data_IF_366741349945
#
_entry.id   IF_366741349945
#
_cell.length_a   1.000
_cell.length_b   1.000
_cell.length_c   1.000
_cell.angle_alpha   90.00
_cell.angle_beta   90.00
_cell.angle_gamma   90.00
#
_symmetry.space_group_name_H-M   'P 1'
#
loop_
_entity.id
_entity.type
_entity.pdbx_description
1 polymer ?
#
# COMPACT_ATOMS: atom_id res chain seq x y z
N UNK A 1 -32.94 27.00 -41.22
CA UNK A 1 -32.00 27.45 -40.82
C UNK A 1 -31.30 27.99 -39.58
N UNK A 2 -30.34 27.88 -39.15
CA UNK A 2 -30.02 28.82 -37.77
C UNK A 2 -29.14 29.38 -37.94
N UNK A 3 -28.30 31.00 -37.77
CA UNK A 3 -27.22 31.02 -37.81
C UNK A 3 -26.04 31.02 -36.73
N UNK A 4 -24.79 30.99 -37.19
CA UNK A 4 -23.63 30.61 -36.95
C UNK A 4 -23.22 31.69 -35.87
N UNK A 5 -23.21 31.76 -35.22
CA UNK A 5 -22.65 32.99 -34.38
C UNK A 5 -20.95 33.18 -34.56
N UNK A 6 -20.45 33.99 -35.21
CA UNK A 6 -19.11 34.50 -35.31
C UNK A 6 -18.55 35.27 -34.37
N UNK A 7 -16.92 34.65 -33.65
CA UNK A 7 -16.60 35.09 -32.59
C UNK A 7 -14.85 35.74 -33.03
N UNK A 8 -15.36 37.03 -32.71
CA UNK A 8 -14.82 38.22 -33.32
C UNK A 8 -13.15 37.93 -31.83
N UNK A 9 -11.99 37.71 -32.73
CA UNK A 9 -10.83 37.27 -31.76
C UNK A 9 -9.96 38.83 -32.15
N UNK A 10 -9.89 39.69 -31.00
CA UNK A 10 -9.21 40.49 -30.67
C UNK A 10 -8.15 40.46 -29.95
N UNK A 11 -7.38 40.99 -31.02
CA UNK A 11 -5.61 40.98 -31.06
C UNK A 11 -5.14 41.66 -29.34
N UNK A 12 -4.32 41.24 -28.43
CA UNK A 12 -3.58 41.33 -27.64
C UNK A 12 -2.13 41.44 -27.77
N UNK A 13 -1.94 42.36 -28.11
CA UNK A 13 -0.23 42.63 -29.07
C UNK A 13 0.71 43.51 -27.69
N UNK A 14 2.00 42.51 -27.74
CA UNK A 14 3.59 42.85 -27.19
C UNK A 14 3.35 43.90 -25.97
N UNK A 15 3.51 43.55 -24.99
CA UNK A 15 5.08 44.56 -24.11
C UNK A 15 5.45 43.53 -23.58
N UNK A 16 6.97 43.56 -23.96
CA UNK A 16 8.00 43.32 -23.69
C UNK A 16 8.51 43.35 -21.94
N UNK A 17 8.89 42.47 -21.08
CA UNK A 17 9.61 43.34 -20.24
C UNK A 17 10.97 42.50 -20.49
N UNK A 18 12.07 43.48 -20.45
CA UNK A 18 13.35 43.09 -19.69
C UNK A 18 13.94 42.68 -18.86
N UNK A 19 14.82 41.30 -18.64
CA UNK A 19 15.50 40.94 -17.43
C UNK A 19 16.10 42.48 -16.40
N UNK A 20 15.83 42.16 -15.02
CA UNK A 20 17.29 42.56 -14.21
C UNK A 20 17.48 41.15 -13.04
N UNK A 21 18.21 40.76 -13.07
CA UNK A 21 18.62 39.67 -11.48
C UNK A 21 20.42 40.70 -11.10
N UNK A 22 20.40 40.79 -10.52
CA UNK A 22 21.42 41.46 -9.65
C UNK A 22 22.66 39.80 -8.92
N UNK A 23 23.63 39.87 -8.82
CA UNK A 23 24.46 39.18 -8.28
C UNK A 23 25.04 39.73 -7.15
N UNK A 24 25.58 38.33 -6.07
CA UNK A 24 26.74 38.54 -5.02
C UNK A 24 26.29 39.31 -4.05
N UNK A 25 26.47 38.12 -2.45
CA UNK A 25 26.74 39.02 -0.93
C UNK A 25 26.88 37.55 -0.56
N UNK A 26 28.32 37.30 -0.84
CA UNK A 26 29.62 37.79 0.53
C UNK A 26 29.18 36.98 1.05
N UNK A 27 29.85 35.85 1.60
CA UNK A 27 30.02 35.22 2.68
C UNK A 27 30.39 35.90 4.01
N UNK A 28 29.88 35.72 5.09
CA UNK A 28 30.74 35.85 6.25
C UNK A 28 30.88 34.82 7.31
N UNK A 29 31.79 33.98 7.21
CA UNK A 29 31.94 33.43 8.60
C UNK A 29 32.37 33.92 9.74
N UNK A 30 31.50 33.14 11.01
CA UNK A 30 31.57 32.96 12.40
C UNK A 30 32.07 32.19 12.85
N UNK A 31 32.89 31.67 13.64
CA UNK A 31 33.25 30.47 14.12
C UNK A 31 33.05 30.38 16.04
N UNK A 32 32.94 29.29 16.37
CA UNK A 32 32.71 28.73 17.60
C UNK A 32 32.45 28.51 18.89
N UNK A 33 32.01 28.21 20.14
CA UNK A 33 32.23 27.43 20.56
C UNK A 33 31.61 25.80 20.66
N UNK A 34 32.44 24.70 21.28
CA UNK A 34 32.32 23.44 21.73
C UNK A 34 31.92 23.67 23.73
N UNK A 35 31.05 23.07 23.68
CA UNK A 35 30.57 22.99 24.97
C UNK A 35 30.63 21.20 25.21
N UNK A 36 31.41 20.51 26.21
CA UNK A 36 31.48 19.21 26.51
C UNK A 36 29.98 18.57 27.73
N UNK A 37 29.72 17.64 27.82
CA UNK A 37 29.38 16.61 28.50
C UNK A 37 27.44 16.68 29.06
N UNK A 38 27.31 15.62 29.38
CA UNK A 38 26.80 15.03 30.13
C UNK A 38 26.40 13.31 29.87
N UNK A 39 27.24 12.51 30.15
CA UNK A 39 26.88 10.87 30.59
C UNK A 39 26.25 11.18 31.59
N UNK A 40 25.07 10.09 31.41
CA UNK A 40 23.86 9.08 32.27
C UNK A 40 23.94 8.21 32.30
N UNK A 41 24.70 7.08 33.21
CA UNK A 41 24.68 5.74 33.09
C UNK A 41 23.59 5.62 34.39
N UNK A 42 22.35 4.49 34.04
CA UNK A 42 21.84 3.94 35.12
C UNK A 42 20.68 3.06 34.12
N UNK A 43 21.40 1.45 34.70
CA UNK A 43 20.60 0.46 34.15
C UNK A 43 19.47 0.78 35.13
N UNK A 44 18.53 -0.03 34.60
CA UNK A 44 17.11 -0.91 34.74
C UNK A 44 16.20 -0.82 33.81
N UNK A 45 16.52 -2.86 33.13
CA UNK A 45 14.99 -3.67 32.70
C UNK A 45 15.43 -4.61 32.62
N UNK A 46 16.21 -5.21 34.21
CA UNK A 46 15.61 -6.43 34.11
C UNK A 46 15.02 -7.60 35.28
N UNK A 47 14.15 -6.38 35.84
CA UNK A 47 13.47 -6.95 36.80
C UNK A 47 12.00 -6.98 36.00
N UNK A 48 11.25 -6.60 35.00
CA UNK A 48 10.37 -6.59 34.36
C UNK A 48 9.71 -7.96 33.63
N UNK A 49 11.12 -9.25 33.32
CA UNK A 49 10.55 -10.02 33.13
C UNK A 49 10.44 -11.18 33.87
N UNK A 50 10.91 -11.11 34.89
CA UNK A 50 10.91 -12.15 36.43
C UNK A 50 9.12 -11.89 36.96
N UNK A 51 8.88 -10.86 36.71
CA UNK A 51 7.17 -10.60 37.28
C UNK A 51 6.11 -11.36 36.52
N UNK A 52 5.81 -11.55 35.14
CA UNK A 52 5.07 -11.98 34.37
C UNK A 52 5.12 -13.79 34.49
N UNK A 53 6.23 -14.38 34.90
CA UNK A 53 6.34 -16.02 35.15
C UNK A 53 5.84 -16.11 35.93
N UNK A 54 5.22 -15.59 37.26
CA UNK A 54 4.34 -15.91 38.33
C UNK A 54 3.07 -15.90 38.30
N UNK A 55 2.56 -15.22 37.56
CA UNK A 55 1.17 -14.86 37.10
C UNK A 55 0.48 -16.12 36.33
N UNK A 56 1.40 -16.81 35.56
CA UNK A 56 1.24 -17.97 34.92
C UNK A 56 0.90 -19.47 35.94
N UNK A 57 1.50 -19.78 36.84
CA UNK A 57 1.42 -21.12 37.41
C UNK A 57 -0.16 -20.72 38.56
N UNK A 58 -0.76 -19.93 38.54
CA UNK A 58 -2.00 -19.30 39.43
C UNK A 58 -2.83 -20.18 38.68
N UNK A 59 -3.48 -19.82 37.09
CA UNK A 59 -4.07 -20.36 36.35
C UNK A 59 -4.18 -21.77 35.77
N UNK A 60 -3.03 -22.47 36.24
CA UNK A 60 -3.25 -23.84 35.74
C UNK A 60 -3.05 -24.73 36.89
N UNK A 61 -4.15 -24.28 37.95
CA UNK A 61 -4.33 -25.68 39.66
C UNK A 61 -5.45 -24.84 40.11
N UNK A 62 -6.61 -25.64 39.89
CA UNK A 62 -7.23 -25.86 40.93
C UNK A 62 -8.50 -26.58 40.44
N UNK A 63 -8.64 -28.11 40.31
CA UNK A 63 -9.16 -29.65 40.13
C UNK A 63 -10.76 -29.64 41.08
N UNK A 64 -11.61 -30.17 40.27
CA UNK A 64 -12.90 -30.68 41.00
C UNK A 64 -13.81 -29.87 41.67
N UNK A 65 -15.17 -29.92 40.78
CA UNK A 65 -16.31 -30.99 41.58
C UNK A 65 -17.22 -31.35 40.78
N UNK A 66 -18.21 -32.56 40.93
CA UNK A 66 -19.68 -32.80 40.10
C UNK A 66 -20.33 -32.09 40.30
N UNK A 67 -21.63 -32.12 39.62
CA UNK A 67 -22.84 -31.75 39.97
C UNK A 67 -23.92 -32.41 38.96
N UNK A 68 -24.55 -33.00 38.70
CA UNK A 68 -25.47 -34.23 38.05
C UNK A 68 -27.07 -33.46 38.46
N UNK A 69 -27.83 -32.52 37.53
CA UNK A 69 -29.17 -32.72 38.01
C UNK A 69 -29.78 -32.86 36.72
N UNK A 70 -30.75 -33.42 36.16
CA UNK A 70 -31.42 -34.05 35.65
C UNK A 70 -33.05 -33.13 35.71
N UNK A 71 -33.39 -32.08 35.01
CA UNK A 71 -35.04 -31.95 34.85
C UNK A 71 -35.08 -30.47 34.29
N UNK A 72 -35.65 -30.62 32.85
CA UNK A 72 -36.56 -29.87 32.56
C UNK A 72 -36.65 -29.58 30.88
N UNK A 73 -37.53 -30.53 29.93
CA UNK A 73 -38.39 -30.51 29.15
C UNK A 73 -38.28 -29.24 28.33
N UNK A 74 -37.77 -29.10 27.17
CA UNK A 74 -38.79 -27.65 26.34
C UNK A 74 -37.44 -26.33 26.42
N UNK A 75 -36.91 -26.33 25.09
CA UNK A 75 -36.95 -25.06 24.54
C UNK A 75 -35.31 -24.39 24.93
N UNK A 76 -34.86 -23.68 23.31
CA UNK A 76 -33.53 -23.12 22.96
C UNK A 76 -32.48 -24.44 23.30
N UNK A 77 -32.15 -24.65 21.61
CA UNK A 77 -30.90 -24.03 20.78
C UNK A 77 -30.89 -24.91 20.10
N UNK A 78 -31.15 -25.30 18.39
CA UNK A 78 -30.18 -25.89 17.43
C UNK A 78 -28.64 -25.72 17.61
N UNK A 79 -28.25 -26.48 17.30
CA UNK A 79 -26.62 -26.61 17.30
C UNK A 79 -25.94 -25.87 16.84
N UNK A 80 -25.42 -25.15 17.56
CA UNK A 80 -24.47 -23.55 16.49
C UNK A 80 -23.57 -24.32 15.50
N UNK A 81 -24.75 -23.84 14.75
CA UNK A 81 -23.32 -23.76 12.78
C UNK A 81 -22.76 -23.37 13.45
N UNK A 82 -21.84 -24.79 13.03
CA UNK A 82 -20.47 -23.89 12.65
C UNK A 82 -20.18 -22.64 11.80
N UNK A 83 -19.95 -21.53 12.01
CA UNK A 83 -19.92 -20.78 10.70
C UNK A 83 -19.60 -21.19 10.05
N UNK A 84 -20.17 -20.73 9.02
CA UNK A 84 -19.70 -21.78 7.57
C UNK A 84 -18.83 -20.12 6.83
N UNK A 85 -17.35 -20.79 7.47
CA UNK A 85 -16.57 -20.13 6.85
C UNK A 85 -16.41 -21.34 5.40
N UNK A 86 -16.13 -19.70 4.61
CA UNK A 86 -15.81 -19.98 3.06
C UNK A 86 -16.45 -20.58 2.06
N UNK A 87 -17.12 -20.09 1.41
CA UNK A 87 -18.01 -20.67 0.17
C UNK A 87 -16.86 -21.84 -0.43
N UNK A 88 -17.66 -22.95 -0.14
CA UNK A 88 -17.33 -24.03 -0.97
C UNK A 88 -16.47 -23.94 -2.41
N UNK A 89 -15.18 -24.39 -2.54
CA UNK A 89 -14.92 -24.03 -4.32
C UNK A 89 -15.32 -25.08 -4.70
N UNK A 90 -16.54 -24.76 -5.57
CA UNK A 90 -17.23 -25.71 -6.30
C UNK A 90 -16.48 -26.63 -6.71
N UNK A 91 -16.58 -27.91 -6.63
CA UNK A 91 -15.70 -29.14 -7.25
C UNK A 91 -16.14 -29.62 -8.59
N UNK A 92 -15.76 -28.49 -9.51
CA UNK A 92 -15.69 -28.99 -11.39
C UNK A 92 -14.73 -27.44 -11.37
N UNK A 93 -13.93 -27.24 -11.09
CA UNK A 93 -12.36 -26.53 -11.42
C UNK A 93 -11.44 -28.01 -11.58
N UNK A 94 -11.38 -28.58 -12.77
CA UNK A 94 -10.01 -29.12 -12.89
C UNK A 94 -8.83 -28.36 -12.62
N UNK A 95 -8.18 -28.59 -11.70
CA UNK A 95 -6.39 -27.93 -11.51
C UNK A 95 -5.59 -27.80 -11.96
N UNK A 96 -5.90 -27.47 -13.24
CA UNK A 96 -4.97 -27.37 -14.12
C UNK A 96 -3.75 -26.12 -13.82
N UNK A 97 -2.32 -27.20 -13.49
CA UNK A 97 -1.42 -26.40 -12.99
C UNK A 97 -1.05 -24.65 -13.68
N UNK A 98 -1.23 -23.47 -13.33
CA UNK A 98 -1.27 -21.85 -13.99
C UNK A 98 0.28 -22.13 -14.79
N UNK A 99 0.12 -22.03 -15.94
CA UNK A 99 1.80 -22.02 -16.86
C UNK A 99 2.63 -21.21 -16.49
N UNK A 100 2.12 -19.86 -16.21
CA UNK A 100 2.80 -18.92 -15.33
C UNK A 100 2.07 -18.12 -14.41
N UNK A 101 3.29 -17.60 -13.34
CA UNK A 101 2.68 -16.89 -12.14
C UNK A 101 1.74 -15.51 -12.51
N UNK A 102 0.99 -15.93 -12.07
CA UNK A 102 -0.54 -14.62 -12.38
C UNK A 102 -0.07 -13.38 -11.87
N UNK A 103 0.90 -13.40 -10.58
CA UNK A 103 0.95 -12.08 -10.47
C UNK A 103 1.94 -11.38 -11.78
N UNK A 104 3.24 -12.02 -11.94
CA UNK A 104 3.80 -11.73 -13.10
C UNK A 104 3.43 -11.40 -13.96
N UNK A 105 2.34 -12.08 -14.75
CA UNK A 105 1.27 -12.03 -15.87
C UNK A 105 0.82 -10.30 -15.69
N UNK A 106 0.04 -10.27 -14.44
CA UNK A 106 -0.53 -8.78 -14.36
C UNK A 106 0.59 -7.49 -14.63
N UNK A 107 1.95 -7.91 -13.86
CA UNK A 107 3.03 -6.74 -14.07
C UNK A 107 3.51 -6.62 -15.51
N UNK A 108 3.27 -7.34 -16.43
CA UNK A 108 3.63 -7.33 -17.52
C UNK A 108 2.52 -6.95 -18.50
N UNK A 109 1.10 -6.95 -18.06
CA UNK A 109 0.43 -6.65 -18.61
C UNK A 109 0.29 -5.08 -18.43
N UNK A 110 0.92 -4.63 -17.18
CA UNK A 110 0.70 -3.53 -16.99
C UNK A 110 1.95 -2.30 -17.29
N UNK A 111 2.96 -3.05 -18.09
CA UNK A 111 3.91 -2.52 -18.35
C UNK A 111 3.72 -2.34 -20.02
N UNK A 112 3.04 -3.56 -20.69
CA UNK A 112 2.73 -3.24 -21.87
C UNK A 112 2.49 -1.86 -22.67
N UNK A 113 3.24 -1.58 -24.01
CA UNK A 113 2.98 -0.06 -25.11
C UNK A 113 3.10 -0.92 -26.03
N UNK A 114 2.34 -0.80 -26.78
CA UNK A 114 1.50 -0.72 -28.45
C UNK A 114 1.43 -2.52 -28.33
N UNK A 115 0.65 -3.04 -27.43
CA UNK A 115 0.73 -4.63 -27.33
C UNK A 115 1.86 -5.73 -27.90
N UNK A 116 3.03 -5.02 -27.47
CA UNK A 116 4.29 -5.36 -27.72
C UNK A 116 4.28 -6.11 -25.99
N UNK A 117 3.81 -7.58 -26.24
CA UNK A 117 4.59 -8.52 -24.97
C UNK A 117 5.60 -8.93 -24.94
N UNK A 118 6.06 -9.64 -25.52
CA UNK A 118 7.47 -10.10 -25.71
C UNK A 118 8.72 -9.03 -24.80
N UNK A 119 8.43 -7.53 -25.45
CA UNK A 119 9.10 -6.40 -24.83
C UNK A 119 8.79 -6.10 -23.13
N UNK A 120 7.30 -6.13 -22.63
CA UNK A 120 6.78 -6.53 -21.42
C UNK A 120 7.70 -7.82 -20.58
N UNK A 121 7.61 -8.39 -20.87
CA UNK A 121 7.98 -9.71 -20.30
C UNK A 121 9.44 -9.23 -19.74
N UNK A 122 10.06 -9.24 -21.18
CA UNK A 122 11.49 -8.97 -21.05
C UNK A 122 12.34 -7.80 -19.97
N UNK A 123 11.33 -6.93 -19.68
CA UNK A 123 11.32 -5.69 -18.62
C UNK A 123 11.16 -6.41 -17.26
N UNK A 124 10.79 -7.28 -16.89
CA UNK A 124 10.02 -8.19 -15.94
C UNK A 124 11.07 -8.75 -15.58
N UNK A 125 10.94 -9.48 -16.48
CA UNK A 125 12.57 -10.79 -15.99
C UNK A 125 14.20 -9.63 -15.59
N UNK A 126 14.41 -8.72 -16.54
CA UNK A 126 15.50 -8.51 -15.91
C UNK A 126 15.40 -7.18 -14.50
N UNK A 127 14.14 -6.85 -14.44
CA UNK A 127 13.94 -6.44 -13.42
C UNK A 127 14.02 -7.27 -11.86
N UNK A 128 13.99 -8.97 -12.26
CA UNK A 128 13.81 -9.86 -11.25
C UNK A 128 15.47 -9.58 -11.25
N UNK A 129 16.44 -9.73 -12.11
CA UNK A 129 17.64 -10.12 -11.98
C UNK A 129 18.56 -8.60 -11.35
N UNK A 130 18.22 -7.55 -11.45
CA UNK A 130 18.58 -6.59 -10.90
C UNK A 130 18.42 -6.64 -9.63
N UNK A 131 16.45 -6.97 -9.13
CA UNK A 131 16.78 -7.11 -7.61
C UNK A 131 17.23 -8.39 -6.91
N UNK A 132 17.62 -9.29 -7.67
CA UNK A 132 18.49 -10.35 -7.20
C UNK A 132 20.18 -9.95 -7.38
N UNK A 133 20.58 -9.12 -8.00
CA UNK A 133 21.71 -8.12 -7.85
C UNK A 133 21.82 -7.79 -6.86
N UNK A 134 21.39 -7.01 -6.24
CA UNK A 134 21.19 -5.59 -5.25
C UNK A 134 21.16 -6.82 -4.25
N UNK A 135 19.97 -7.53 -3.80
CA UNK A 135 19.82 -8.17 -2.57
C UNK A 135 20.68 -9.58 -2.48
N UNK A 136 21.03 -9.99 -3.51
CA UNK A 136 21.60 -11.61 -3.50
C UNK A 136 20.56 -12.88 -2.96
N UNK A 137 19.32 -12.19 -2.57
CA UNK A 137 17.98 -12.90 -2.60
C UNK A 137 17.07 -13.33 -3.46
N UNK A 138 16.44 -14.23 -3.24
CA UNK A 138 15.14 -14.89 -4.60
C UNK A 138 14.71 -13.54 -4.91
N UNK A 139 13.73 -13.28 -5.90
CA UNK A 139 13.13 -11.89 -6.22
C UNK A 139 11.87 -11.95 -5.83
N UNK A 140 11.02 -12.96 -6.47
CA UNK A 140 9.97 -12.89 -6.21
C UNK A 140 9.01 -12.76 -5.05
N UNK A 141 9.81 -13.26 -3.79
CA UNK A 141 9.20 -13.16 -2.25
C UNK A 141 9.39 -11.64 -1.81
N UNK A 142 10.40 -11.07 -2.54
CA UNK A 142 10.75 -9.71 -2.36
C UNK A 142 9.66 -8.79 -3.20
N UNK A 143 9.36 -8.99 -4.07
CA UNK A 143 8.33 -8.66 -5.13
C UNK A 143 6.67 -8.79 -4.37
N UNK A 144 6.63 -9.86 -4.05
CA UNK A 144 4.87 -10.20 -3.50
C UNK A 144 4.99 -9.24 -2.04
N UNK A 145 5.85 -9.21 -1.15
CA UNK A 145 5.81 -8.69 -0.17
C UNK A 145 5.96 -6.81 -0.41
N UNK A 146 6.75 -6.71 -1.09
CA UNK A 146 6.97 -5.49 -1.84
C UNK A 146 5.12 -4.33 -2.14
N UNK A 147 4.66 -5.52 -2.71
CA UNK A 147 3.31 -5.13 -3.69
C UNK A 147 2.37 -5.69 -2.62
N UNK A 148 2.35 -6.22 -1.81
CA UNK A 148 1.27 -6.43 -0.42
C UNK A 148 1.62 -4.93 0.27
N UNK A 149 2.84 -4.33 0.58
CA UNK A 149 2.41 -3.18 1.33
C UNK A 149 2.46 -2.23 0.67
N UNK A 150 2.68 -1.82 -0.60
CA UNK A 150 1.98 -0.45 -1.42
C UNK A 150 0.73 -0.70 -1.36
N UNK A 151 -0.15 -1.78 -1.84
CA UNK A 151 -1.42 -2.13 -1.82
C UNK A 151 -2.46 -1.18 -1.20
N UNK A 152 -2.84 -0.61 -1.22
CA UNK A 152 -4.20 -0.09 -0.25
C UNK A 152 -5.24 -1.20 0.14
N UNK A 153 -5.95 -0.86 1.08
CA UNK A 153 -6.91 -1.83 1.37
C UNK A 153 -8.24 -0.94 0.70
N UNK A 154 -8.59 0.01 0.89
CA UNK A 154 -9.60 1.12 0.69
C UNK A 154 -9.36 2.48 -0.48
N UNK A 155 -10.63 2.30 -1.29
CA UNK A 155 -10.42 3.67 -2.40
C UNK A 155 -11.43 4.25 -1.75
N UNK A 156 -11.01 5.87 -2.22
CA UNK A 156 -12.27 6.59 -1.91
C UNK A 156 -12.71 6.52 -3.48
N UNK A 157 -13.95 6.70 -3.71
CA UNK A 157 -15.17 6.97 -5.28
C UNK A 157 -15.80 8.14 -4.76
N UNK A 158 -15.77 8.88 -5.49
CA UNK A 158 -16.46 10.18 -5.83
C UNK A 158 -18.35 9.59 -6.21
N UNK A 159 -18.95 9.90 -5.54
CA UNK A 159 -20.72 9.39 -5.99
C UNK A 159 -21.16 10.48 -5.75
N UNK A 160 -22.22 10.93 -6.90
CA UNK A 160 -22.90 11.97 -6.61
C UNK A 160 -24.57 11.84 -5.59
N UNK A 161 -24.58 12.65 -4.54
CA UNK A 161 -26.02 12.49 -3.93
C UNK A 161 -26.74 13.44 -3.51
N UNK A 162 -27.80 13.38 -4.04
CA UNK A 162 -29.27 14.95 -3.69
C UNK A 162 -28.29 16.23 -4.35
N UNK A 163 -28.07 16.16 -5.37
CA UNK A 163 -26.73 17.24 -6.05
C UNK A 163 -25.79 17.68 -5.39
N UNK A 164 -25.41 17.16 -4.46
CA UNK A 164 -24.07 16.94 -4.46
C UNK A 164 -22.43 16.04 -4.19
N UNK A 165 -21.76 16.61 -4.51
CA UNK A 165 -20.44 15.06 -4.92
C UNK A 165 -20.06 14.52 -3.61
N UNK A 166 -20.69 13.69 -3.02
CA UNK A 166 -19.81 12.76 -1.81
C UNK A 166 -18.66 12.27 -2.26
N UNK A 167 -17.44 11.78 -1.17
CA UNK A 167 -16.52 11.09 -1.29
C UNK A 167 -17.19 9.75 -0.76
N UNK A 168 -17.08 8.57 -1.09
CA UNK A 168 -17.60 7.10 -0.13
C UNK A 168 -16.52 6.27 -0.50
N UNK A 169 -15.88 5.68 1.05
CA UNK A 169 -14.79 4.65 0.96
C UNK A 169 -16.01 3.33 0.64
N UNK A 170 -14.53 2.92 -0.17
CA UNK A 170 -15.05 1.36 -0.89
C UNK A 170 -14.19 0.72 -0.84
N UNK A 171 -14.56 -0.80 0.18
CA UNK A 171 -13.11 -2.06 0.74
C UNK A 171 -12.83 -2.25 -0.79
N UNK A 172 -11.47 -2.65 -1.61
CA UNK A 172 -10.65 -3.14 -2.61
C UNK A 172 -10.73 -4.86 -2.58
N UNK A 173 -11.57 -5.55 -3.04
CA UNK A 173 -11.12 -7.38 -3.81
C UNK A 173 -9.62 -7.12 -3.80
N UNK A 174 -9.36 -8.58 -3.67
CA UNK A 174 -7.67 -8.49 -3.77
C UNK A 174 -6.97 -8.29 -5.38
N UNK A 175 -7.91 -8.69 -6.32
CA UNK A 175 -7.52 -8.27 -7.93
C UNK A 175 -7.33 -6.95 -7.88
N UNK A 176 -8.28 -5.87 -7.12
CA UNK A 176 -7.84 -4.65 -7.46
C UNK A 176 -6.86 -4.09 -6.71
N UNK A 177 -6.98 -4.58 -5.26
CA UNK A 177 -5.41 -4.44 -4.31
C UNK A 177 -3.87 -4.72 -5.20
N UNK A 178 -3.82 -5.47 -5.56
CA UNK A 178 -2.54 -6.16 -6.74
C UNK A 178 -2.50 -5.00 -7.84
N UNK A 179 -3.84 -4.89 -8.69
CA UNK A 179 -4.01 -3.59 -9.42
C UNK A 179 -3.29 -2.17 -9.22
N UNK A 180 -3.64 -1.76 -8.13
CA UNK A 180 -3.15 -0.38 -7.43
C UNK A 180 -2.17 -0.32 -6.97
N UNK A 181 -2.13 -1.42 -5.93
CA UNK A 181 0.17 -1.59 -5.24
C UNK A 181 0.60 -1.50 -6.96
N UNK A 182 0.67 -1.90 -8.11
CA UNK A 182 1.17 -2.24 -8.80
C UNK A 182 1.39 -0.82 -10.07
N UNK A 183 0.40 -0.15 -10.05
CA UNK A 183 -0.06 1.35 -10.34
C UNK A 183 0.82 1.99 -9.27
N UNK A 184 0.49 2.04 -8.06
CA UNK A 184 1.33 3.24 -7.49
C UNK A 184 2.62 3.07 -7.78
N UNK A 185 3.28 1.98 -7.79
CA UNK A 185 4.58 1.07 -7.44
C UNK A 185 5.30 1.45 -8.95
N UNK A 186 4.55 1.27 -10.31
CA UNK A 186 5.25 1.81 -11.16
C UNK A 186 5.08 3.45 -11.43
N UNK A 187 4.20 4.30 -10.52
CA UNK A 187 3.91 5.50 -11.08
C UNK A 187 5.51 5.90 -9.98
N UNK A 188 5.57 5.64 -9.36
CA UNK A 188 6.35 5.95 -8.13
C UNK A 188 7.88 5.90 -8.84
N UNK A 189 8.53 4.66 -9.50
CA UNK A 189 9.36 4.63 -9.88
C UNK A 189 9.67 5.22 -11.56
N UNK A 190 9.16 5.88 -12.01
CA UNK A 190 9.65 7.49 -13.33
C UNK A 190 10.00 8.33 -12.08
N UNK A 191 10.13 8.54 -10.95
CA UNK A 191 10.64 9.65 -10.19
C UNK A 191 12.41 8.83 -9.66
N UNK A 192 12.47 7.54 -9.86
CA UNK A 192 13.82 7.23 -9.20
C UNK A 192 14.89 7.33 -10.71
N UNK A 193 16.20 7.50 -10.04
CA UNK A 193 17.09 7.78 -10.24
C UNK A 193 17.72 6.24 -11.25
N UNK A 194 17.56 6.38 -12.13
CA UNK A 194 18.20 5.21 -13.80
C UNK A 194 18.29 5.32 -14.53
N UNK A 195 18.68 4.84 -15.94
CA UNK A 195 19.19 5.01 -17.27
C UNK A 195 17.81 4.24 -17.60
N UNK A 196 17.82 2.90 -17.25
CA UNK A 196 16.94 1.74 -18.08
C UNK A 196 15.94 2.09 -16.70
N UNK A 197 14.68 1.31 -17.70
CA UNK A 197 13.14 0.92 -16.34
C UNK A 197 13.67 0.22 -15.94
N UNK A 198 14.38 -0.61 -16.07
CA UNK A 198 14.12 -1.94 -15.26
C UNK A 198 15.16 -2.06 -13.80
N UNK A 199 15.74 -0.95 -13.84
CA UNK A 199 16.80 -0.60 -13.14
C UNK A 199 15.98 0.20 -11.93
N UNK A 200 15.32 1.28 -12.50
CA UNK A 200 14.72 1.78 -11.51
C UNK A 200 13.13 1.33 -11.01
N UNK A 201 12.64 0.28 -11.60
CA UNK A 201 11.81 -0.78 -10.99
C UNK A 201 12.49 -1.45 -9.79
N UNK A 202 12.82 -1.94 -9.90
CA UNK A 202 14.28 -2.72 -8.94
C UNK A 202 14.62 -1.27 -7.90
N UNK A 203 14.65 -0.64 -7.94
CA UNK A 203 15.26 0.20 -6.89
C UNK A 203 13.35 0.72 -6.33
N UNK A 204 12.74 0.70 -6.72
CA UNK A 204 11.26 1.40 -6.25
C UNK A 204 10.90 0.20 -5.64
N UNK A 205 10.83 -1.04 -6.22
CA UNK A 205 10.61 -2.54 -5.15
C UNK A 205 11.34 -2.17 -3.74
N UNK A 206 12.43 -2.64 -3.88
CA UNK A 206 13.42 -2.32 -2.22
C UNK A 206 13.46 -1.02 -1.61
N UNK A 207 13.41 -0.13 -2.55
CA UNK A 207 13.03 1.11 -1.10
C UNK A 207 11.05 1.26 -0.57
N UNK A 208 10.65 0.23 -1.17
CA UNK A 208 8.75 -0.27 -1.15
C UNK A 208 9.46 -1.00 0.16
N UNK A 209 9.98 -2.18 0.20
CA UNK A 209 10.35 -3.22 1.44
C UNK A 209 10.76 -2.48 2.70
N UNK A 210 11.69 -1.37 2.78
CA UNK A 210 12.07 -0.70 3.64
C UNK A 210 11.47 0.42 4.02
N UNK A 211 10.23 0.62 3.42
CA UNK A 211 8.90 1.56 3.86
C UNK A 211 9.64 3.38 3.50
N UNK A 212 10.29 3.53 2.41
CA UNK A 212 10.98 4.63 1.93
C UNK A 212 10.28 4.96 1.05
N UNK A 213 9.23 5.14 0.56
CA UNK A 213 8.58 5.08 -1.35
C UNK A 213 7.46 6.06 -1.16
N UNK A 214 7.34 6.96 -2.57
CA UNK A 214 5.83 7.69 -2.48
C UNK A 214 4.67 6.28 -2.92
N UNK A 215 5.08 5.33 -2.88
CA UNK A 215 3.46 4.47 -3.58
C UNK A 215 3.40 4.35 -1.78
N UNK A 216 4.07 3.74 -0.81
CA UNK A 216 3.48 3.64 0.11
C UNK A 216 2.59 5.54 1.13
N UNK A 217 3.62 6.36 0.70
CA UNK A 217 2.86 7.68 0.94
C UNK A 217 1.72 8.14 0.40
N UNK A 218 1.08 7.21 -1.28
CA UNK A 218 0.01 7.12 -1.60
C UNK A 218 -1.23 6.32 -0.64
N UNK A 219 -0.71 5.55 -0.68
CA UNK A 219 -1.55 4.40 0.28
C UNK A 219 -1.70 4.36 1.51
N UNK A 220 -0.76 5.62 2.12
CA UNK A 220 -1.19 6.34 3.68
C UNK A 220 -2.65 7.54 3.60
N UNK A 221 -2.23 8.35 2.13
CA UNK A 221 -2.95 9.00 1.39
C UNK A 221 -4.61 8.52 1.57
N UNK A 222 -4.61 7.36 0.77
CA UNK A 222 -5.65 6.73 0.39
C UNK A 222 -6.31 6.33 1.70
N UNK A 223 -5.93 5.47 2.58
CA UNK A 223 -6.78 5.51 3.84
C UNK A 223 -7.26 6.93 4.94
N UNK A 224 -5.91 7.39 4.86
CA UNK A 224 -6.16 9.00 5.42
C UNK A 224 -7.68 9.33 5.02
N UNK A 225 -7.63 9.92 3.39
CA UNK A 225 -9.17 10.23 3.04
C UNK A 225 -10.23 9.23 3.56
N UNK A 226 -10.18 7.96 3.70
CA UNK A 226 -11.15 7.02 3.59
C UNK A 226 -11.39 7.07 5.39
N UNK A 227 -10.71 7.31 6.11
CA UNK A 227 -10.61 7.60 7.84
C UNK A 227 -11.59 8.66 8.05
N UNK A 228 -11.31 10.16 7.07
CA UNK A 228 -12.28 11.35 7.56
C UNK A 228 -13.76 11.09 6.26
N UNK A 229 -13.76 10.39 5.55
CA UNK A 229 -15.24 9.88 4.97
C UNK A 229 -15.92 8.92 5.50
N UNK A 230 -15.51 7.97 6.90
CA UNK A 230 -16.22 6.93 6.99
C UNK A 230 -17.73 6.78 7.40
N UNK A 231 -18.36 7.69 7.99
CA UNK A 231 -19.85 7.96 7.87
C UNK A 231 -20.17 8.35 6.34
N UNK A 232 -19.76 8.04 5.13
CA UNK A 232 -20.22 8.00 3.99
C UNK A 232 -20.58 6.67 3.68
N UNK A 233 -20.23 5.60 4.66
CA UNK A 233 -19.84 4.38 3.66
C UNK A 233 -21.20 3.35 3.68
N UNK A 234 -22.10 4.10 4.76
CA UNK A 234 -23.19 3.39 5.07
C UNK A 234 -24.40 3.69 4.13
N UNK A 235 -24.58 5.01 3.71
CA UNK A 235 -25.14 5.84 2.35
C UNK A 235 -25.29 5.10 1.31
N UNK A 236 -26.57 4.21 1.44
CA UNK A 236 -26.87 3.63 0.23
C UNK A 236 -28.16 4.46 0.33
#
# INVERSE_FOLDING_TARGET
>A
MRPVATFNASRCSLLSCPQRIPPSFVALRCALPVLARRANSSTTDERTVNQSVALLDSIMGSSSTLDLKTSSLSDILSPPTPPTQNSTPDPSQMLIPPASDPLLHFLASSLLNHGKRARADRVVSRTLLYIHALTRAPPLPILRHALITASPAVKCISQKRSGKNVVRPAALTEKQRIRAGIHAVLAASKNKSGKTVEERLAREIIAVVNGDSKAIADKELAHKQAMVNRGNALAK
#
